data_IF_070231437578
#
_entry.id   IF_070231437578
#
_cell.length_a   1.000
_cell.length_b   1.000
_cell.length_c   1.000
_cell.angle_alpha   90.00
_cell.angle_beta   90.00
_cell.angle_gamma   90.00
#
_symmetry.space_group_name_H-M   'P 1'
#
loop_
_entity.id
_entity.type
_entity.pdbx_description
1 polymer ?
#
# COMPACT_ATOMS: atom_id res chain seq x y z
N UNK A 1 5.76 7.35 16.89
CA UNK A 1 7.54 7.87 16.01
C UNK A 1 7.63 7.74 14.43
N UNK A 2 8.35 7.59 13.90
CA UNK A 2 9.16 7.00 12.36
C UNK A 2 9.48 5.71 12.75
N UNK A 3 9.35 4.93 13.54
CA UNK A 3 9.89 3.51 13.92
C UNK A 3 8.50 3.11 13.91
N UNK A 4 7.35 3.58 14.64
CA UNK A 4 5.93 3.09 15.36
C UNK A 4 5.21 2.79 13.41
N UNK A 5 5.12 4.34 13.36
CA UNK A 5 4.74 4.39 11.69
C UNK A 5 5.00 2.65 10.74
N UNK A 6 6.57 2.66 11.02
CA UNK A 6 7.33 2.04 9.78
C UNK A 6 6.60 0.41 10.48
N UNK A 7 6.63 0.25 11.73
CA UNK A 7 5.94 -1.46 12.29
C UNK A 7 4.32 -1.26 11.92
N UNK A 8 3.83 -0.46 11.85
CA UNK A 8 2.23 0.08 11.42
C UNK A 8 2.03 -0.67 10.03
N UNK A 9 2.86 0.26 9.37
CA UNK A 9 2.46 -0.05 8.28
C UNK A 9 3.23 -1.80 7.56
N UNK A 10 4.27 -1.68 8.01
CA UNK A 10 4.83 -3.39 7.98
C UNK A 10 3.68 -4.57 8.16
N UNK A 11 3.24 -4.30 9.81
CA UNK A 11 2.09 -4.97 10.16
C UNK A 11 0.25 -4.86 9.55
N UNK A 12 0.49 -4.24 8.65
CA UNK A 12 -1.21 -3.95 7.94
C UNK A 12 -0.67 -5.15 6.63
N UNK A 13 0.80 -4.43 6.04
CA UNK A 13 0.96 -5.13 4.58
C UNK A 13 0.80 -6.66 4.79
N UNK A 14 2.05 -6.99 6.01
CA UNK A 14 2.05 -8.55 6.28
C UNK A 14 0.71 -9.39 5.96
N UNK A 15 -0.27 -8.58 7.19
CA UNK A 15 -1.35 -9.34 6.88
C UNK A 15 -2.08 -9.57 5.80
N UNK A 16 -1.79 -8.48 4.94
CA UNK A 16 -2.51 -8.33 3.93
C UNK A 16 -1.87 -9.15 2.50
N UNK A 17 -0.65 -9.04 3.08
CA UNK A 17 0.15 -9.96 1.75
C UNK A 17 -0.38 -11.31 1.99
N UNK A 18 -0.23 -11.73 3.28
CA UNK A 18 -0.59 -13.25 3.53
C UNK A 18 -2.11 -13.54 3.13
N UNK A 19 -3.19 -12.55 3.57
CA UNK A 19 -4.66 -12.77 2.96
C UNK A 19 -4.32 -13.20 1.37
N UNK A 20 -3.92 -12.52 0.65
CA UNK A 20 -3.52 -12.21 -0.60
C UNK A 20 -3.64 -13.69 -1.16
N UNK A 21 -2.77 -14.63 -0.74
CA UNK A 21 -2.13 -15.84 -0.92
C UNK A 21 -4.11 -16.41 -1.93
N UNK A 22 -4.68 -16.41 -1.10
CA UNK A 22 -6.02 -16.78 -1.28
C UNK A 22 -6.87 -15.61 -1.64
N UNK A 23 -6.73 -14.44 -1.51
CA UNK A 23 -7.86 -13.07 -1.86
C UNK A 23 -7.25 -11.65 -1.61
N UNK A 24 -6.23 -11.26 -2.35
CA UNK A 24 -5.67 -10.12 -2.59
C UNK A 24 -6.69 -8.88 -2.01
N UNK A 25 -6.40 -7.85 -1.50
CA UNK A 25 -6.99 -6.62 -1.29
C UNK A 25 -5.90 -5.22 -1.72
N UNK A 26 -6.34 -4.05 -1.13
CA UNK A 26 -5.60 -2.88 -1.40
C UNK A 26 -5.55 -2.57 -0.04
N UNK A 27 -4.22 -2.07 -0.10
CA UNK A 27 -3.76 -0.80 1.39
C UNK A 27 -3.66 0.22 0.60
N UNK A 28 -4.33 1.55 1.85
CA UNK A 28 -3.87 2.61 0.92
C UNK A 28 -2.93 3.24 2.50
N UNK A 29 -2.24 4.23 1.72
CA UNK A 29 -1.35 4.59 2.83
C UNK A 29 -1.39 6.47 2.68
N UNK A 30 -1.87 7.40 3.75
CA UNK A 30 -2.40 8.93 3.70
C UNK A 30 -0.80 9.43 4.18
N UNK A 31 -0.63 10.38 3.22
CA UNK A 31 0.53 11.24 3.54
C UNK A 31 0.23 12.78 3.51
N UNK A 32 1.37 13.45 4.07
CA UNK A 32 0.94 14.63 4.37
C UNK A 32 2.66 15.13 4.41
N UNK A 33 2.33 16.35 3.30
CA UNK A 33 4.13 17.17 3.40
C UNK A 33 5.11 17.67 5.02
N UNK A 34 3.67 18.29 5.39
CA UNK A 34 4.08 18.51 6.91
C UNK A 34 4.37 17.69 7.96
N UNK A 35 3.87 16.43 7.78
CA UNK A 35 3.92 15.19 8.98
C UNK A 35 5.22 14.16 8.07
N UNK A 36 4.49 13.28 7.03
CA UNK A 36 5.33 12.55 6.55
C UNK A 36 6.84 13.13 5.84
N UNK A 37 6.69 14.07 5.32
CA UNK A 37 8.23 15.13 5.01
C UNK A 37 9.07 15.26 5.45
N UNK A 38 8.88 15.73 7.03
CA UNK A 38 9.37 15.95 8.47
C UNK A 38 10.96 15.05 7.67
N UNK A 39 12.26 15.34 8.16
CA UNK A 39 13.15 14.74 7.75
C UNK A 39 13.01 13.03 8.89
N UNK A 40 12.51 13.08 10.49
CA UNK A 40 12.67 12.17 11.11
C UNK A 40 11.78 11.00 10.96
N UNK A 41 11.15 12.16 9.87
CA UNK A 41 9.55 10.79 9.98
C UNK A 41 9.76 10.67 8.21
N UNK A 42 10.47 10.68 7.17
CA UNK A 42 10.87 10.66 5.53
C UNK A 42 11.41 8.77 5.46
N UNK A 43 12.32 8.97 6.35
CA UNK A 43 12.89 7.74 6.61
C UNK A 43 12.17 6.32 6.62
N UNK A 44 10.85 6.80 7.44
CA UNK A 44 9.90 5.54 7.35
C UNK A 44 9.42 4.81 6.43
N UNK A 45 8.69 5.97 5.63
CA UNK A 45 8.29 6.00 4.54
C UNK A 45 9.31 5.62 3.45
N UNK A 46 10.43 5.67 3.35
CA UNK A 46 11.49 5.16 2.84
C UNK A 46 11.96 3.83 2.98
N UNK A 47 11.83 3.37 4.16
CA UNK A 47 11.96 1.93 4.61
C UNK A 47 11.28 0.84 4.28
N UNK A 48 10.12 1.62 4.47
CA UNK A 48 8.63 0.74 3.72
C UNK A 48 8.80 0.43 2.60
N UNK A 49 9.20 1.53 1.67
CA UNK A 49 8.84 1.23 -0.01
C UNK A 49 10.29 0.09 0.11
N UNK A 50 11.00 0.09 0.57
CA UNK A 50 12.31 -0.53 0.02
C UNK A 50 11.75 -2.51 0.72
N UNK A 51 10.99 -2.56 2.18
CA UNK A 51 10.36 -3.47 2.45
C UNK A 51 9.26 -4.11 1.22
N UNK A 52 8.65 -3.38 1.05
CA UNK A 52 7.33 -4.32 0.31
C UNK A 52 7.73 -4.06 -1.54
N UNK A 53 8.60 -3.79 -2.15
CA UNK A 53 9.81 -3.84 -2.67
C UNK A 53 10.65 -4.98 -2.54
N UNK A 54 10.88 -5.88 -1.76
CA UNK A 54 11.42 -6.93 -1.52
C UNK A 54 10.51 -8.11 -1.62
N UNK A 55 9.31 -8.33 -1.70
CA UNK A 55 8.14 -9.11 -1.66
C UNK A 55 7.34 -9.21 -3.63
N UNK A 56 7.37 -10.41 -3.64
CA UNK A 56 6.99 -10.71 -4.81
C UNK A 56 5.09 -10.22 -4.96
N UNK A 57 4.61 -10.10 -6.01
CA UNK A 57 3.53 -9.83 -6.11
C UNK A 57 2.88 -8.75 -5.56
N UNK A 58 3.65 -7.65 -5.50
CA UNK A 58 2.88 -6.13 -5.11
C UNK A 58 2.76 -5.37 -6.02
N UNK A 59 1.36 -5.27 -6.38
CA UNK A 59 1.09 -3.43 -7.59
C UNK A 59 1.00 -2.53 -6.15
N UNK A 60 2.18 -1.42 -6.81
CA UNK A 60 2.08 -0.30 -6.22
C UNK A 60 1.82 0.63 -7.50
N UNK A 61 0.42 1.18 -7.39
CA UNK A 61 -0.03 2.25 -8.10
C UNK A 61 -0.90 3.36 -7.80
N UNK A 62 -1.33 3.67 -8.82
CA UNK A 62 -2.26 4.79 -8.72
C UNK A 62 -3.59 4.81 -8.61
N UNK A 63 -4.52 5.60 -7.86
CA UNK A 63 -6.06 5.28 -7.68
C UNK A 63 -6.76 5.02 -8.60
N UNK A 64 -6.12 5.71 -9.47
CA UNK A 64 -6.59 5.76 -11.05
C UNK A 64 -6.55 4.31 -11.80
N UNK A 65 -5.49 3.78 -12.22
CA UNK A 65 -5.07 2.58 -12.49
C UNK A 65 -5.80 1.30 -11.61
N UNK A 66 -6.15 1.12 -10.24
CA UNK A 66 -6.89 0.42 -9.38
C UNK A 66 -8.17 0.69 -10.41
N UNK A 67 -9.19 1.95 -10.53
CA UNK A 67 -10.66 2.07 -11.37
C UNK A 67 -10.21 1.82 -12.88
N UNK A 68 -9.64 1.70 -13.66
CA UNK A 68 -9.40 0.90 -14.43
C UNK A 68 -9.72 -0.04 -14.99
N UNK A 69 -8.73 -1.04 -13.48
CA UNK A 69 -8.47 -2.64 -13.48
C UNK A 69 -9.99 -2.71 -12.95
N UNK A 70 -10.41 -1.97 -11.99
CA UNK A 70 -12.08 -2.58 -11.55
C UNK A 70 -12.73 -3.03 -12.59
N UNK A 71 -13.01 -1.62 -14.10
CA UNK A 71 -14.18 -1.31 -14.41
C UNK A 71 -13.61 -2.56 -15.31
N UNK A 72 -12.81 -3.06 -16.13
CA UNK A 72 -12.04 -3.99 -16.65
C UNK A 72 -12.26 -5.34 -16.40
N UNK A 73 -12.12 -6.00 -15.23
CA UNK A 73 -11.99 -7.16 -14.68
C UNK A 73 -13.38 -7.35 -13.72
N UNK A 74 -14.07 -6.47 -13.35
CA UNK A 74 -15.46 -6.23 -12.36
C UNK A 74 -16.12 -5.55 -13.17
N UNK A 75 -16.92 -5.69 -14.25
CA UNK A 75 -17.59 -4.51 -15.47
C UNK A 75 -19.16 -4.65 -14.77
N UNK A 76 -19.69 -3.41 -14.52
CA UNK A 76 -20.87 -3.05 -14.05
C UNK A 76 -22.24 -4.27 -14.43
N UNK A 77 -23.14 -4.54 -13.67
CA UNK A 77 -24.08 -5.44 -14.60
C UNK A 77 -24.91 -4.36 -15.35
N UNK A 78 -25.28 -5.19 -16.88
CA UNK A 78 -26.11 -4.64 -17.94
C UNK A 78 -27.22 -4.44 -16.81
N UNK A 79 -28.06 -3.06 -17.31
CA UNK A 79 -29.34 -2.76 -16.23
C UNK A 79 -30.21 -4.12 -17.08
#
# INVERSE_FOLDING_TARGET
SGADFFALLKDAFDLLWQEGERRPKMMSIGLHGRISGHPARAMALARFLDYVQGHDAVWVCRRVDIARHWMAVHPAPQP
#
